data_IF_095067805027
#
_entry.id   IF_095067805027
#
_cell.length_a   1.000
_cell.length_b   1.000
_cell.length_c   1.000
_cell.angle_alpha   90.00
_cell.angle_beta   90.00
_cell.angle_gamma   90.00
#
_symmetry.space_group_name_H-M   'P 1'
#
loop_
_entity.id
_entity.type
_entity.pdbx_description
1 polymer ?
#
# COMPACT_ATOMS: atom_id res chain seq x y z
N UNK A 1 -10.52 4.40 5.16
CA UNK A 1 -9.12 3.74 5.26
C UNK A 1 -8.22 5.82 5.43
N UNK A 2 -7.24 5.91 6.91
CA UNK A 2 -6.32 6.68 6.50
C UNK A 2 -5.55 6.59 5.90
N UNK A 3 -5.41 8.31 5.32
CA UNK A 3 -4.15 8.10 4.53
C UNK A 3 -3.15 7.39 4.53
N UNK A 4 -2.28 7.62 5.52
CA UNK A 4 -1.10 6.39 5.76
C UNK A 4 -1.12 5.19 5.37
N UNK A 5 -2.49 4.66 5.48
CA UNK A 5 -2.89 3.32 5.28
C UNK A 5 -3.02 3.27 3.73
N UNK A 6 -3.46 3.67 3.26
CA UNK A 6 -3.68 3.74 1.85
C UNK A 6 -2.49 4.06 1.24
N UNK A 7 -1.55 4.98 1.32
CA UNK A 7 -0.58 5.17 0.93
C UNK A 7 0.65 3.62 1.29
N UNK A 8 0.32 3.01 2.39
CA UNK A 8 0.86 1.93 2.73
C UNK A 8 0.46 0.66 1.50
N UNK A 9 -0.59 0.36 1.54
CA UNK A 9 -1.22 -0.28 0.31
C UNK A 9 -1.05 0.05 -0.66
N UNK A 10 -0.79 1.09 -1.14
CA UNK A 10 0.04 1.29 -2.39
C UNK A 10 0.95 1.10 -2.69
N UNK A 11 1.96 1.55 -1.75
CA UNK A 11 3.06 0.69 -1.65
C UNK A 11 3.77 -0.64 -1.95
N UNK A 12 3.16 -1.87 -0.69
CA UNK A 12 2.69 -2.78 -0.95
C UNK A 12 2.31 -2.98 -2.09
N UNK A 13 1.02 -3.53 -2.97
CA UNK A 13 0.52 -3.99 -3.96
C UNK A 13 1.45 -3.83 -4.57
N UNK A 14 2.21 -2.21 -5.48
CA UNK A 14 3.42 -1.97 -5.90
C UNK A 14 4.33 -3.30 -5.93
N UNK A 15 5.02 -3.19 -4.79
CA UNK A 15 6.34 -4.06 -4.49
C UNK A 15 6.09 -5.18 -4.86
N UNK A 16 4.67 -5.71 -4.18
CA UNK A 16 4.08 -7.02 -4.48
C UNK A 16 4.24 -7.39 -6.25
N UNK A 17 2.98 -6.96 -6.80
CA UNK A 17 2.73 -6.76 -8.28
C UNK A 17 3.96 -6.42 -9.32
N UNK A 18 4.30 -5.38 -8.92
CA UNK A 18 5.81 -5.14 -10.07
C UNK A 18 7.17 -6.14 -9.68
N UNK A 19 7.19 -6.68 -8.42
CA UNK A 19 8.12 -7.21 -7.90
C UNK A 19 9.82 -6.49 -7.98
N UNK A 20 9.56 -4.97 -7.45
CA UNK A 20 10.93 -4.20 -7.51
C UNK A 20 10.47 -3.46 -6.39
N UNK A 21 11.66 -3.40 -5.72
CA UNK A 21 12.09 -2.00 -4.47
C UNK A 21 11.23 -1.19 -4.39
N UNK A 22 10.25 -0.32 -3.72
CA UNK A 22 9.73 0.81 -3.82
C UNK A 22 10.20 1.74 -2.39
N UNK A 23 10.90 2.80 -3.15
CA UNK A 23 11.47 3.72 -1.78
C UNK A 23 10.92 5.01 -1.82
N UNK A 24 9.91 5.08 -2.33
CA UNK A 24 9.16 6.23 -1.88
C UNK A 24 8.03 6.54 -2.79
N UNK A 25 6.83 7.22 -1.97
CA UNK A 25 5.41 7.09 -2.81
C UNK A 25 5.23 8.90 -2.88
N UNK A 26 4.75 9.50 -3.68
CA UNK A 26 4.46 10.45 -3.96
C UNK A 26 2.82 10.34 -3.87
N UNK A 27 2.04 11.28 -2.42
CA UNK A 27 1.18 11.37 -2.34
C UNK A 27 0.00 12.19 -3.21
N UNK A 28 -0.94 11.71 -4.07
CA UNK A 28 -1.19 13.34 -4.89
C UNK A 28 -2.67 13.57 -4.43
N UNK A 29 -3.00 13.35 -3.06
CA UNK A 29 -4.09 13.63 -3.12
C UNK A 29 -3.56 14.90 -1.45
N UNK A 30 -2.53 14.32 -0.99
CA UNK A 30 -2.11 15.37 -0.47
C UNK A 30 -0.80 16.35 -0.57
N UNK A 31 -0.88 15.99 -1.77
CA UNK A 31 0.35 16.85 -2.83
C UNK A 31 1.90 16.66 -2.06
N UNK A 32 2.29 15.99 -1.37
CA UNK A 32 3.68 15.12 -0.56
C UNK A 32 4.28 14.24 -1.10
N UNK A 33 5.71 14.07 -1.25
CA UNK A 33 6.41 12.90 -0.73
C UNK A 33 6.20 11.86 0.32
N UNK A 34 6.01 10.60 0.55
CA UNK A 34 6.16 9.89 1.91
C UNK A 34 7.02 9.35 1.79
N UNK A 35 8.19 9.01 2.78
CA UNK A 35 9.24 8.13 3.26
C UNK A 35 8.72 6.62 3.40
N UNK A 36 8.12 6.15 2.12
CA UNK A 36 7.48 4.92 2.75
C UNK A 36 8.52 3.91 1.72
N UNK A 37 9.04 3.04 1.98
CA UNK A 37 9.78 1.75 1.67
C UNK A 37 9.54 0.25 1.65
N UNK A 38 9.32 -0.39 0.53
CA UNK A 38 8.06 -1.57 0.36
C UNK A 38 9.04 -2.84 -0.44
N UNK A 39 9.21 -4.13 -0.18
CA UNK A 39 10.28 -4.71 -0.75
C UNK A 39 9.07 -5.90 -0.98
N UNK A 40 9.15 -6.84 -2.00
CA UNK A 40 8.45 -8.45 -1.30
C UNK A 40 9.40 -9.28 -2.23
N UNK A 41 9.14 -10.28 -1.33
CA UNK A 41 9.90 -12.12 -1.91
C UNK A 41 8.91 -12.84 -1.81
N UNK A 42 8.22 -13.39 -2.90
CA UNK A 42 7.18 -13.93 -3.06
C UNK A 42 6.05 -13.52 -2.62
N UNK A 43 5.55 -13.89 -1.89
CA UNK A 43 4.29 -13.22 -0.70
C UNK A 43 4.47 -13.05 0.32
N UNK A 44 6.15 -12.94 0.49
CA UNK A 44 6.10 -12.10 2.10
C UNK A 44 6.44 -10.49 1.72
N UNK A 45 5.90 -9.46 2.09
CA UNK A 45 6.14 -8.54 2.37
C UNK A 45 7.20 -7.97 3.48
N UNK A 46 8.27 -7.13 3.44
CA UNK A 46 8.42 -5.74 4.57
C UNK A 46 8.32 -4.74 3.72
N UNK A 47 8.33 -3.98 4.24
CA UNK A 47 7.91 -2.25 4.62
C UNK A 47 8.48 -1.70 5.94
N UNK A 48 8.27 -0.17 5.66
CA UNK A 48 9.07 0.80 7.00
C UNK A 48 8.39 1.82 6.25
N UNK A 49 7.04 2.71 7.09
CA UNK A 49 6.68 3.95 6.89
C UNK A 49 7.84 4.89 7.57
N UNK A 50 8.86 5.53 6.84
CA UNK A 50 9.75 6.27 7.52
C UNK A 50 9.05 7.85 8.04
N UNK A 51 8.01 8.13 7.84
CA UNK A 51 7.43 9.70 8.10
C UNK A 51 6.80 9.09 9.66
N UNK A 52 6.50 7.77 9.80
CA UNK A 52 4.96 7.06 11.09
C UNK A 52 6.47 6.59 11.96
N UNK A 53 7.40 6.01 11.69
CA UNK A 53 8.50 4.84 12.43
C UNK A 53 8.01 4.01 12.49
N UNK A 54 7.38 3.13 11.33
CA UNK A 54 6.24 2.33 11.75
C UNK A 54 6.62 0.97 10.36
N UNK A 55 6.75 -0.24 11.33
CA UNK A 55 7.24 -1.26 10.12
C UNK A 55 5.76 -1.92 9.89
N UNK A 56 5.76 -1.84 8.16
CA UNK A 56 4.50 -2.88 7.92
C UNK A 56 5.00 -4.44 7.14
N UNK A 57 4.10 -5.01 7.40
CA UNK A 57 4.12 -6.20 5.92
C UNK A 57 3.65 -7.64 6.83
N UNK A 58 4.11 -8.71 6.36
CA UNK A 58 3.90 -9.94 6.37
C UNK A 58 3.65 -10.81 5.11
N UNK A 59 2.69 -11.78 5.20
CA UNK A 59 2.64 -12.63 3.87
C UNK A 59 1.12 -12.63 3.81
N UNK A 60 0.81 -13.05 2.54
CA UNK A 60 -0.39 -12.77 1.80
C UNK A 60 -1.22 -13.81 2.30
N UNK A 61 -2.53 -13.44 2.36
CA UNK A 61 -3.47 -12.64 2.38
C UNK A 61 -3.04 -11.44 3.23
N UNK A 62 -2.59 -11.48 4.45
CA UNK A 62 -2.84 -10.44 5.40
C UNK A 62 -1.51 -9.97 6.09
N UNK A 63 -1.80 -8.84 5.83
CA UNK A 63 -0.92 -7.69 6.24
C UNK A 63 -1.03 -7.18 7.48
N UNK A 64 0.22 -6.56 8.05
CA UNK A 64 -0.16 -6.17 9.53
C UNK A 64 0.85 -4.78 9.48
N UNK A 65 -0.17 -3.52 9.89
CA UNK A 65 0.93 -2.14 10.04
C UNK A 65 1.00 -1.90 12.02
N UNK A 66 2.08 -1.74 11.91
CA UNK A 66 2.59 -2.34 13.34
C UNK A 66 2.18 -0.95 13.93
N UNK A 67 2.38 0.35 13.15
CA UNK A 67 1.89 1.73 13.85
C UNK A 67 0.19 1.84 14.23
N UNK A 68 -0.60 1.65 13.86
CA UNK A 68 -1.74 1.37 13.94
C UNK A 68 -2.19 -0.11 14.91
N UNK A 69 -1.06 -0.93 14.71
CA UNK A 69 -1.50 -2.59 14.97
C UNK A 69 -3.14 -2.86 14.41
N UNK A 70 -2.79 -3.23 13.37
CA UNK A 70 -4.38 -3.55 12.66
C UNK A 70 -3.61 -4.40 11.84
N UNK A 71 -4.61 -4.71 10.82
CA UNK A 71 -4.27 -5.74 9.72
C UNK A 71 -5.18 -5.55 8.58
N UNK A 72 -4.27 -5.89 7.00
CA UNK A 72 -5.07 -5.55 5.91
C UNK A 72 -4.85 -6.27 5.04
N UNK A 73 -5.90 -6.68 4.56
CA UNK A 73 -5.72 -8.01 3.81
C UNK A 73 -5.69 -7.52 2.18
N UNK A 74 -4.98 -8.31 1.68
CA UNK A 74 -4.62 -8.06 -0.01
C UNK A 74 -4.29 -9.33 -0.96
N UNK A 75 -5.48 -9.23 -1.83
CA UNK A 75 -5.55 -10.53 -2.62
C UNK A 75 -4.92 -9.77 -3.76
N UNK A 76 -4.39 -10.06 -4.79
CA UNK A 76 -3.65 -9.99 -5.78
C UNK A 76 -4.00 -11.34 -7.09
N UNK A 77 -4.44 -10.46 -8.15
CA UNK A 77 -5.42 -10.90 -9.33
C UNK A 77 -4.70 -9.67 -10.91
N UNK A 78 -3.52 -10.36 -11.42
CA UNK A 78 -3.28 -9.59 -12.16
C UNK A 78 -2.33 -8.20 -11.57
N UNK A 79 -2.88 -6.98 -12.05
CA UNK A 79 -2.47 -6.06 -11.65
C UNK A 79 -2.80 -5.08 -11.09
N UNK A 80 -4.09 -6.22 -10.22
CA UNK A 80 -5.13 -5.46 -9.52
C UNK A 80 -4.83 -6.22 -8.35
N UNK A 81 -4.85 -5.37 -6.59
CA UNK A 81 -4.71 -5.80 -4.96
C UNK A 81 -5.98 -5.14 -5.05
N UNK A 82 -6.70 -6.38 -3.89
CA UNK A 82 -7.88 -5.80 -3.40
C UNK A 82 -8.17 -6.45 -2.21
N UNK A 83 -8.61 -5.67 -0.97
CA UNK A 83 -8.71 -6.55 0.24
C UNK A 83 -9.21 -5.46 1.10
N UNK A 84 -9.50 -5.50 2.65
CA UNK A 84 -10.03 -4.79 3.68
C UNK A 84 -8.89 -4.42 4.38
N UNK A 85 -9.19 -3.29 4.87
CA UNK A 85 -8.89 -2.21 6.13
C UNK A 85 -9.52 -2.90 7.24
N UNK A 86 -8.72 -3.50 8.24
CA UNK A 86 -9.68 -3.96 9.46
C UNK A 86 -9.71 -2.81 10.31
N UNK A 87 -8.88 -2.19 10.42
CA UNK A 87 -8.51 -0.76 11.00
C UNK A 87 -10.17 0.60 11.33
N UNK A 88 -10.01 0.57 9.52
CA UNK A 88 -11.52 1.48 9.23
C UNK A 88 -12.44 0.34 8.70
N UNK A 89 -12.07 -0.64 8.82
CA UNK A 89 -13.57 -1.48 8.21
C UNK A 89 -14.25 -1.34 6.67
N UNK A 90 -13.08 -0.86 6.10
CA UNK A 90 -13.28 -0.31 4.45
C UNK A 90 -12.71 -1.16 3.16
N UNK A 91 -13.31 -1.34 2.43
CA UNK A 91 -12.90 -2.43 1.53
C UNK A 91 -12.03 -1.36 0.48
N UNK A 92 -10.94 -1.92 -0.56
CA UNK A 92 -10.48 -1.28 -1.89
C UNK A 92 -9.76 -1.97 -2.39
N UNK A 93 -9.61 -1.60 -3.44
CA UNK A 93 -9.39 -1.78 -5.05
C UNK A 93 -8.11 -1.11 -5.22
N UNK A 94 -6.99 -1.05 -5.73
CA UNK A 94 -5.82 -0.71 -6.68
C UNK A 94 -5.30 -1.28 -7.63
N UNK A 95 -5.15 -0.29 -8.68
CA UNK A 95 -4.93 -0.62 -10.18
C UNK A 95 -3.20 -0.11 -10.45
N UNK A 96 -2.41 -1.33 -9.95
CA UNK A 96 -1.23 -0.99 -10.51
C UNK A 96 -0.38 -0.66 -11.50
N UNK A 97 0.26 0.03 -12.15
CA UNK A 97 1.24 0.21 -13.33
C UNK A 97 3.02 0.19 -12.74
N UNK A 98 3.46 0.44 -13.76
CA UNK A 98 5.36 0.55 -13.53
C UNK A 98 5.57 1.28 -12.66
N UNK A 99 4.56 2.42 -12.49
CA UNK A 99 5.26 4.11 -11.67
C UNK A 99 4.39 4.20 -10.78
N UNK A 100 2.53 3.86 -11.04
CA UNK A 100 1.73 4.30 -10.83
C UNK A 100 0.72 3.37 -9.56
N UNK A 101 0.30 3.71 -9.03
CA UNK A 101 -0.78 2.99 -8.37
C UNK A 101 -2.26 4.01 -8.08
N UNK A 102 -3.20 4.00 -8.64
CA UNK A 102 -4.69 4.16 -8.58
C UNK A 102 -5.39 3.51 -7.39
N UNK A 103 -6.00 3.76 -6.02
CA UNK A 103 -6.37 3.06 -5.00
C UNK A 103 -7.86 3.92 -4.83
N UNK A 104 -9.03 3.06 -5.29
CA UNK A 104 -10.27 3.18 -4.83
C UNK A 104 -10.47 2.98 -3.24
N UNK A 105 -10.97 3.41 -2.71
CA UNK A 105 -11.19 3.58 -0.82
C UNK A 105 -13.25 3.56 -0.54
N UNK A 106 -13.59 2.65 -0.63
CA UNK A 106 -14.93 2.19 -1.16
C UNK A 106 -15.44 2.88 0.46
N UNK A 107 -14.95 3.24 1.74
CA UNK A 107 -14.81 4.26 2.59
C UNK A 107 -15.15 5.51 2.50
N UNK A 108 -13.92 5.81 1.72
CA UNK A 108 -14.35 7.63 1.27
C UNK A 108 -15.37 7.58 -0.36
N UNK A 109 -15.62 6.77 -0.79
CA UNK A 109 -16.28 6.99 -2.10
C UNK A 109 -15.05 7.35 -3.30
N UNK A 110 -13.42 7.33 -3.14
CA UNK A 110 -12.80 7.80 -4.12
C UNK A 110 -11.69 7.19 -4.43
N UNK A 111 -10.98 7.67 -5.76
CA UNK A 111 -10.08 7.35 -6.11
C UNK A 111 -8.61 8.65 -5.47
N UNK A 112 -7.56 7.72 -5.02
CA UNK A 112 -6.42 8.14 -4.59
C UNK A 112 -5.06 7.67 -5.34
N UNK A 113 -4.76 8.38 -6.47
CA UNK A 113 -3.46 8.12 -6.80
C UNK A 113 -2.50 8.77 -6.16
N UNK A 114 -1.19 7.52 -6.71
CA UNK A 114 0.37 7.46 -5.94
C UNK A 114 1.31 7.41 -6.93
N UNK A 115 2.26 7.88 -6.95
CA UNK A 115 3.37 8.02 -7.93
C UNK A 115 4.01 6.84 -7.12
N UNK A 116 5.16 6.20 -7.93
CA UNK A 116 5.73 5.35 -6.76
C UNK A 116 7.10 5.46 -7.90
N UNK A 117 7.89 5.82 -6.49
CA UNK A 117 9.61 5.72 -7.00
C UNK A 117 10.42 4.39 -6.52
N UNK A 118 11.00 3.81 -7.63
CA UNK A 118 11.69 2.34 -7.55
C UNK A 118 13.02 2.69 -6.99
N UNK A 119 13.37 2.00 -6.52
CA UNK A 119 14.87 1.64 -5.89
C UNK A 119 15.43 1.19 -7.14
#
# INVERSE_FOLDING_TARGET
>A
MLPHIRAMVAAAAHALIIGRKVAGIYDHAAGRHLRIAAESQGIHLQGFDGDRQAKFGGSLPELYDAGDRSFVSMEIDGATARGHDRGSSSAYSADVTDRQVQLYDYGERAWFAFDVQVA
#
